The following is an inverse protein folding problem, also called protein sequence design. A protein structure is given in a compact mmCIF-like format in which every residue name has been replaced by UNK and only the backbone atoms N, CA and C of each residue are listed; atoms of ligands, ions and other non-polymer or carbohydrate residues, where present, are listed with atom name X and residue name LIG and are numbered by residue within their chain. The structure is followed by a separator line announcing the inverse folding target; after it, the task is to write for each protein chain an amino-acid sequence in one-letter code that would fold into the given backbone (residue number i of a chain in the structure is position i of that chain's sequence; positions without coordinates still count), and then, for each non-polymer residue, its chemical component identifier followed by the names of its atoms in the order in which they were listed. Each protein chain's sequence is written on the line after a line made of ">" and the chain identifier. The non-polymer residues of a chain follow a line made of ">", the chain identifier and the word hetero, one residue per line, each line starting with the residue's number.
data_IF_500132970548
#
_entry.id   IF_500132970548
#
_cell.length_a   1.000
_cell.length_b   1.000
_cell.length_c   1.000
_cell.angle_alpha   90.00
_cell.angle_beta   90.00
_cell.angle_gamma   90.00
#
_symmetry.space_group_name_H-M   'P 1'
#
loop_
_entity.id
_entity.type
_entity.pdbx_description
1 polymer ?
#
# COMPACT_ATOMS: atom_id res chain seq x y z
N UNK A 1 -26.64 20.75 -6.74
CA UNK A 1 -25.78 20.85 -6.61
C UNK A 1 -24.71 20.08 -6.71
N UNK A 2 -24.79 20.58 -7.11
CA UNK A 2 -23.52 20.09 -7.41
C UNK A 2 -23.19 20.37 -8.25
N UNK A 3 -22.98 19.86 -8.29
CA UNK A 3 -21.90 19.75 -8.46
C UNK A 3 -21.17 19.47 -8.82
N UNK A 4 -20.62 19.14 -9.16
CA UNK A 4 -20.24 19.19 -9.22
C UNK A 4 -19.25 18.86 -9.48
N UNK A 5 -18.97 18.82 -9.85
CA UNK A 5 -17.91 18.88 -9.95
C UNK A 5 -17.37 18.36 -10.49
N UNK A 6 -16.82 17.79 -10.62
CA UNK A 6 -16.28 16.38 -10.68
C UNK A 6 -14.58 16.74 -11.34
N UNK A 7 -15.18 17.75 -12.94
CA UNK A 7 -14.17 17.83 -13.84
C UNK A 7 -13.10 18.78 -13.34
N UNK A 8 -13.55 19.65 -12.31
CA UNK A 8 -12.93 20.82 -12.51
C UNK A 8 -11.68 20.69 -11.02
N UNK A 9 -11.56 19.85 -10.68
CA UNK A 9 -10.32 19.54 -9.49
C UNK A 9 -9.59 18.33 -10.24
N UNK A 10 -9.66 18.33 -11.34
CA UNK A 10 -8.99 17.61 -12.04
C UNK A 10 -7.19 17.92 -11.62
N UNK A 11 -6.93 19.43 -11.65
CA UNK A 11 -5.66 19.93 -11.43
C UNK A 11 -5.56 20.49 -9.85
N UNK A 12 -4.02 19.28 -9.18
CA UNK A 12 -4.26 19.20 -7.93
C UNK A 12 -4.79 18.28 -7.22
N UNK A 13 -5.44 17.12 -8.26
CA UNK A 13 -5.88 15.85 -7.62
C UNK A 13 -4.77 15.10 -7.65
N UNK A 14 -4.99 14.26 -6.61
CA UNK A 14 -3.94 13.21 -7.01
C UNK A 14 -4.06 11.99 -7.23
N UNK A 15 -3.67 11.49 -8.06
CA UNK A 15 -4.20 10.72 -9.57
C UNK A 15 -4.28 9.43 -8.51
N UNK A 16 -5.52 8.49 -8.90
CA UNK A 16 -5.73 6.86 -8.10
C UNK A 16 -4.31 6.52 -8.87
N UNK A 17 -4.20 5.21 -7.59
CA UNK A 17 -3.11 4.48 -7.93
C UNK A 17 -3.07 3.75 -9.29
N UNK A 18 -2.27 2.75 -9.51
CA UNK A 18 -2.66 2.25 -10.84
C UNK A 18 -3.30 0.81 -10.48
N UNK A 19 -4.25 0.67 -11.47
CA UNK A 19 -4.59 -1.06 -11.19
C UNK A 19 -3.92 -2.09 -11.00
N UNK A 20 -4.33 -2.56 -9.36
CA UNK A 20 -3.26 -4.09 -9.61
C UNK A 20 -3.59 -5.19 -10.52
N UNK A 21 -2.18 -5.43 -11.17
CA UNK A 21 -2.84 -7.16 -11.49
C UNK A 21 -2.96 -8.08 -10.88
N UNK A 22 -3.87 -8.99 -11.02
CA UNK A 22 -4.04 -10.40 -10.71
C UNK A 22 -3.10 -11.12 -10.28
N UNK A 23 -2.46 -11.05 -10.79
CA UNK A 23 -0.85 -11.74 -10.97
C UNK A 23 -0.20 -11.15 -9.81
N UNK A 24 0.25 -10.41 -9.58
CA UNK A 24 1.20 -8.96 -9.03
C UNK A 24 0.01 -9.61 -7.09
N UNK A 25 -1.36 -9.41 -7.47
CA UNK A 25 -2.49 -9.35 -6.44
C UNK A 25 -1.71 -11.03 -5.77
N UNK A 26 -2.18 -11.70 -6.51
CA UNK A 26 -1.44 -13.23 -5.99
C UNK A 26 -0.23 -13.51 -5.42
N UNK A 27 1.06 -12.53 -5.92
CA UNK A 27 2.30 -12.70 -5.55
C UNK A 27 2.44 -11.78 -4.25
N UNK A 28 1.76 -10.97 -4.19
CA UNK A 28 1.79 -10.58 -2.54
C UNK A 28 1.31 -10.71 -1.58
N UNK A 29 0.31 -11.13 -1.73
CA UNK A 29 -0.56 -12.28 -1.17
C UNK A 29 -0.13 -13.58 -0.67
N UNK A 30 0.52 -14.42 -0.96
CA UNK A 30 1.23 -15.37 -1.16
C UNK A 30 2.69 -15.09 -0.27
N UNK A 31 3.53 -14.16 -0.81
CA UNK A 31 4.57 -13.50 -0.18
C UNK A 31 4.22 -13.16 1.38
N UNK A 32 3.32 -12.19 1.57
CA UNK A 32 2.93 -11.46 2.94
C UNK A 32 2.06 -12.75 4.05
N UNK A 33 1.33 -13.14 3.12
CA UNK A 33 0.51 -14.32 3.89
C UNK A 33 -0.42 -13.66 5.18
N UNK A 34 -0.11 -12.84 5.45
CA UNK A 34 -0.93 -12.08 6.90
C UNK A 34 -1.09 -10.84 7.00
N UNK A 35 -0.93 -9.82 7.59
CA UNK A 35 -1.01 -7.98 7.14
C UNK A 35 0.65 -8.26 8.39
N UNK A 36 1.39 -7.10 7.58
CA UNK A 36 2.70 -6.97 7.87
C UNK A 36 3.09 -6.52 8.77
N UNK A 37 2.19 -5.30 9.50
CA UNK A 37 2.17 -5.20 11.13
C UNK A 37 2.38 -6.44 11.75
N UNK A 38 1.66 -6.97 11.60
CA UNK A 38 0.72 -8.40 12.74
C UNK A 38 1.96 -9.15 12.40
N UNK A 39 3.11 -9.56 11.22
CA UNK A 39 4.46 -10.26 10.70
C UNK A 39 5.17 -9.45 12.15
N UNK A 40 5.56 -8.31 11.71
CA UNK A 40 6.61 -7.72 12.38
C UNK A 40 6.27 -7.18 13.71
N UNK A 41 5.37 -7.80 14.39
CA UNK A 41 5.18 -7.39 15.90
C UNK A 41 4.78 -6.46 16.10
N UNK A 42 4.58 -5.38 14.82
CA UNK A 42 3.95 -3.83 15.64
C UNK A 42 2.56 -3.90 16.37
N UNK A 43 2.21 -3.48 17.40
CA UNK A 43 1.23 -3.53 18.33
C UNK A 43 0.12 -2.95 17.29
N UNK A 44 -0.71 -3.23 16.90
CA UNK A 44 -2.43 -2.52 16.68
C UNK A 44 -3.21 -3.52 16.34
N UNK A 45 -4.49 -3.12 16.51
CA UNK A 45 -5.69 -3.91 16.73
C UNK A 45 -6.31 -4.42 15.33
N UNK A 46 -5.31 -5.85 15.26
CA UNK A 46 -5.13 -6.37 13.55
C UNK A 46 -6.85 -7.05 13.81
N UNK A 47 -7.65 -6.53 12.62
CA UNK A 47 -8.78 -7.07 12.50
C UNK A 47 -9.21 -6.26 11.05
N UNK A 48 -10.20 -7.73 10.77
CA UNK A 48 -10.66 -7.50 9.05
C UNK A 48 -10.16 -8.04 7.85
N UNK A 49 -11.12 -7.83 6.97
CA UNK A 49 -10.06 -7.87 5.37
C UNK A 49 -8.87 -7.39 5.05
N UNK A 50 -7.77 -7.79 4.75
CA UNK A 50 -6.87 -7.99 4.28
C UNK A 50 -6.64 -6.67 3.22
N UNK A 51 -5.79 -5.59 3.24
CA UNK A 51 -5.96 -4.99 1.98
C UNK A 51 -4.29 -4.94 1.21
N UNK A 52 -4.25 -4.57 -0.26
CA UNK A 52 -3.51 -4.09 -0.91
C UNK A 52 -3.02 -2.92 -0.73
N UNK A 53 -1.49 -2.16 0.00
CA UNK A 53 -1.63 -1.15 0.54
C UNK A 53 -0.47 -0.80 -0.35
N UNK A 54 -0.25 0.72 -0.89
CA UNK A 54 0.58 1.06 -1.99
C UNK A 54 1.55 1.86 -0.62
N UNK A 55 3.26 1.48 -0.81
CA UNK A 55 3.96 1.81 0.30
C UNK A 55 4.36 3.30 -0.02
N UNK A 56 4.31 3.48 -1.26
CA UNK A 56 5.17 4.72 -2.18
C UNK A 56 3.88 5.32 -2.90
N UNK A 57 3.16 6.43 -2.29
CA UNK A 57 1.89 6.87 -2.45
C UNK A 57 1.75 7.38 -3.90
N UNK A 58 3.03 7.48 -4.34
CA UNK A 58 3.27 8.11 -5.96
C UNK A 58 4.83 8.00 -6.46
N UNK A 59 5.05 7.87 -7.40
CA UNK A 59 6.28 7.55 -8.29
C UNK A 59 7.00 8.97 -8.64
N UNK A 60 6.18 9.74 -8.17
CA UNK A 60 6.57 11.20 -8.24
C UNK A 60 5.84 12.37 -8.33
N UNK A 61 5.99 13.28 -8.95
CA UNK A 61 4.89 14.37 -8.77
C UNK A 61 4.33 14.29 -10.03
N UNK A 62 3.38 14.13 -9.86
CA UNK A 62 2.39 13.99 -10.98
C UNK A 62 2.11 12.45 -11.48
N UNK A 63 2.90 11.93 -10.74
CA UNK A 63 2.72 10.26 -11.17
C UNK A 63 1.83 9.33 -9.73
N UNK A 64 1.46 7.96 -10.74
CA UNK A 64 0.65 7.46 -10.07
C UNK A 64 1.39 6.14 -9.36
N UNK A 65 0.64 6.06 -8.07
CA UNK A 65 1.45 4.84 -7.10
C UNK A 65 1.78 3.41 -7.71
N UNK A 66 3.21 3.28 -8.17
CA UNK A 66 3.04 1.69 -9.00
C UNK A 66 2.63 0.48 -8.22
N UNK A 67 1.83 -0.12 -8.95
CA UNK A 67 0.97 -1.24 -8.37
C UNK A 67 2.05 -2.83 -9.00
N UNK A 68 3.13 -2.72 -8.00
CA UNK A 68 4.12 -3.54 -8.25
C UNK A 68 4.39 -4.59 -7.00
N UNK A 69 5.27 -5.90 -6.77
CA UNK A 69 5.16 -6.13 -5.88
C UNK A 69 5.89 -5.49 -4.99
N UNK A 70 7.11 -4.72 -5.66
CA UNK A 70 7.84 -4.26 -4.65
C UNK A 70 7.64 -2.67 -4.22
N UNK A 71 6.23 -2.80 -4.30
CA UNK A 71 5.88 -1.24 -4.15
C UNK A 71 4.09 -1.70 -3.12
N UNK A 72 4.17 -3.05 -2.99
CA UNK A 72 2.70 -3.72 -2.37
C UNK A 72 2.95 -4.42 -0.95
N UNK A 73 2.20 -4.00 -0.06
CA UNK A 73 1.96 -5.02 1.32
C UNK A 73 0.60 -5.54 2.07
N UNK A 74 0.45 -6.25 2.11
CA UNK A 74 -0.78 -6.69 2.76
C UNK A 74 -0.86 -6.00 4.29
N UNK A 75 -1.94 -5.06 4.14
CA UNK A 75 -2.34 -4.58 5.56
C UNK A 75 -3.93 -5.09 6.11
N UNK A 76 -3.77 -5.54 7.36
CA UNK A 76 -5.26 -4.82 8.13
C UNK A 76 -5.64 -3.41 7.60
N UNK A 77 -7.31 -3.22 7.86
CA UNK A 77 -7.81 -1.59 7.77
C UNK A 77 -7.07 -0.91 9.09
N UNK A 78 -6.72 -1.26 10.39
CA UNK A 78 -6.32 -0.80 11.08
C UNK A 78 -4.99 -0.52 10.83
N UNK A 79 -3.90 -1.40 10.15
CA UNK A 79 -2.34 -0.86 10.12
C UNK A 79 -2.70 0.16 8.73
N UNK A 80 -3.47 0.19 7.85
CA UNK A 80 -3.20 0.74 6.76
C UNK A 80 -4.22 2.04 7.37
N UNK A 81 -4.75 2.54 8.19
CA UNK A 81 -4.91 3.76 8.96
C UNK A 81 -4.08 4.35 9.78
N UNK A 82 -3.15 3.39 10.40
CA UNK A 82 -2.08 4.01 11.17
C UNK A 82 -1.41 4.57 10.49
N UNK A 83 -0.46 3.81 9.22
CA UNK A 83 0.67 4.26 8.27
C UNK A 83 0.13 5.16 7.44
N UNK A 84 -1.28 5.37 6.97
CA UNK A 84 -1.62 6.69 6.34
C UNK A 84 -1.40 7.79 7.38
N UNK A 85 -1.61 7.76 8.88
CA UNK A 85 -1.75 8.79 9.63
C UNK A 85 -0.56 9.38 9.52
N UNK A 86 0.62 8.26 9.91
CA UNK A 86 1.67 8.44 10.07
C UNK A 86 2.69 9.03 8.95
N UNK A 87 1.90 9.05 7.71
CA UNK A 87 2.94 9.69 6.47
C UNK A 87 3.60 8.60 5.65
N UNK A 88 5.29 9.26 6.31
CA UNK A 88 6.24 8.65 5.76
C UNK A 88 6.86 7.78 6.35
N UNK A 89 6.36 7.68 7.76
CA UNK A 89 7.15 6.55 8.78
C UNK A 89 7.18 5.36 8.76
N UNK A 90 6.68 4.89 8.17
CA UNK A 90 6.71 3.19 8.23
C UNK A 90 6.96 2.61 6.44
N UNK A 91 7.66 3.34 5.52
CA UNK A 91 7.63 3.70 4.31
C UNK A 91 8.96 2.57 4.33
N UNK A 92 10.13 2.98 5.33
CA UNK A 92 11.39 2.58 5.49
C UNK A 92 11.33 1.07 5.88
N UNK A 93 10.44 0.87 7.44
CA UNK A 93 10.25 -0.30 7.67
C UNK A 93 9.70 -1.45 6.83
N UNK A 94 8.39 -1.00 5.66
CA UNK A 94 7.33 -1.74 5.01
C UNK A 94 8.18 -2.23 3.69
N UNK A 95 9.31 -1.32 2.89
CA UNK A 95 10.14 -1.76 1.96
C UNK A 95 11.43 -2.32 2.19
N UNK A 96 12.13 -2.45 3.44
CA UNK A 96 12.80 -3.95 4.08
C UNK A 96 12.26 -4.72 4.23
N UNK A 97 11.02 -4.39 4.54
CA UNK A 97 10.12 -5.99 4.96
C UNK A 97 9.92 -6.79 3.23
N UNK A 98 9.79 -5.91 2.31
CA UNK A 98 9.20 -6.61 0.96
C UNK A 98 11.00 -7.44 0.23
N UNK A 99 12.27 -6.57 0.57
CA UNK A 99 13.49 -6.69 0.42
C UNK A 99 13.78 -8.05 0.66
N UNK A 100 13.61 -7.97 2.17
CA UNK A 100 14.05 -9.58 2.99
C UNK A 100 13.14 -10.72 2.38
N UNK A 101 11.86 -10.27 2.22
CA UNK A 101 11.24 -11.57 1.81
C UNK A 101 11.32 -11.57 0.21
N UNK A 102 12.06 -11.03 -0.61
CA UNK A 102 12.25 -11.38 -1.83
C UNK A 102 13.45 -12.16 -1.78
N UNK A 103 14.96 -11.60 -1.17
CA UNK A 103 15.78 -12.54 -0.68
C UNK A 103 15.54 -13.88 -0.28
N UNK A 104 14.40 -13.96 0.90
CA UNK A 104 14.55 -15.41 1.55
C UNK A 104 13.65 -16.23 0.21
N UNK A 105 13.09 -15.70 -0.53
CA UNK A 105 12.25 -15.97 -1.91
C UNK A 105 13.33 -17.27 -2.86
N UNK A 106 14.41 -16.61 -2.63
CA UNK A 106 15.22 -17.03 -3.70
C UNK A 106 16.07 -18.45 -3.33
#
# INVERSE_FOLDING_TARGET
>A
MLRRYPTRHRHGVPRSPDPVPPGVRAQVRARDGDCVFARLGILHDCFGRLELDHVRASGGLGMRSRSTSDNLVLLCPSAHRIKTLAGRRWRPVLLAWIERAAREAE
#
